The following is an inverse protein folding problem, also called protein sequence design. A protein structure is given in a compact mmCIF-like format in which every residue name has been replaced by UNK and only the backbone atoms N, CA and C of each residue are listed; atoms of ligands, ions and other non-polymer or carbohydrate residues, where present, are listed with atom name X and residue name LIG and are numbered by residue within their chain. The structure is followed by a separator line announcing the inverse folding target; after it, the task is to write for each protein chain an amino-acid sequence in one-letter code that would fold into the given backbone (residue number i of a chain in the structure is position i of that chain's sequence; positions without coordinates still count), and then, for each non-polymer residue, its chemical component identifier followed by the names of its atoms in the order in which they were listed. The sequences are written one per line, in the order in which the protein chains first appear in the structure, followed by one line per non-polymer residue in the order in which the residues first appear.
data_IF_752392312379
#
_entry.id   IF_752392312379
#
_cell.length_a   1.000
_cell.length_b   1.000
_cell.length_c   1.000
_cell.angle_alpha   90.00
_cell.angle_beta   90.00
_cell.angle_gamma   90.00
#
_symmetry.space_group_name_H-M   'P 1'
#
loop_
_entity.id
_entity.type
_entity.pdbx_description
1 polymer ?
#
# COMPACT_ATOMS: atom_id res chain seq x y z
N UNK A 1 7.46 6.01 5.43
CA UNK A 1 8.46 6.04 4.41
C UNK A 1 9.12 7.17 4.73
N UNK A 2 10.70 6.81 4.76
CA UNK A 2 11.46 8.26 4.64
C UNK A 2 12.25 7.93 3.72
N UNK A 3 12.64 8.86 3.24
CA UNK A 3 14.23 8.54 2.16
C UNK A 3 15.23 9.81 2.40
N UNK A 4 16.41 9.23 2.48
CA UNK A 4 17.63 10.38 2.67
C UNK A 4 18.01 9.90 1.29
N UNK A 5 18.44 11.03 0.75
CA UNK A 5 19.46 11.36 -1.25
C UNK A 5 20.43 12.03 -0.81
N UNK A 6 21.27 11.10 -2.17
CA UNK A 6 22.84 11.80 -2.46
C UNK A 6 22.90 12.16 -4.10
N UNK A 7 22.97 13.08 -3.91
CA UNK A 7 23.54 13.52 -5.63
C UNK A 7 25.16 13.11 -5.86
N UNK A 8 25.04 12.25 -7.07
CA UNK A 8 26.90 11.98 -6.95
C UNK A 8 27.32 13.22 -8.35
N UNK A 9 28.30 13.75 -8.03
CA UNK A 9 28.76 14.84 -9.34
C UNK A 9 29.02 13.84 -10.76
N UNK A 10 29.03 12.16 -10.58
CA UNK A 10 29.49 11.68 -11.85
C UNK A 10 28.57 10.31 -12.17
N UNK A 11 27.26 9.99 -11.71
CA UNK A 11 26.44 9.36 -11.54
C UNK A 11 25.19 9.75 -11.16
N UNK A 12 24.02 8.05 -11.02
CA UNK A 12 22.70 8.00 -11.14
C UNK A 12 22.75 8.32 -9.34
N UNK A 13 21.67 9.36 -9.08
CA UNK A 13 21.93 9.36 -7.39
C UNK A 13 21.42 8.13 -6.59
N UNK A 14 22.01 7.87 -5.78
CA UNK A 14 21.51 6.69 -4.89
C UNK A 14 20.58 7.41 -3.40
N UNK A 15 19.52 6.50 -2.97
CA UNK A 15 19.21 6.31 -1.43
C UNK A 15 19.07 5.70 -0.68
N UNK A 16 18.95 6.04 0.98
CA UNK A 16 18.79 5.44 1.97
C UNK A 16 17.14 5.30 1.84
N UNK A 17 16.27 4.31 1.87
CA UNK A 17 15.00 4.23 1.77
C UNK A 17 14.77 3.39 3.01
N UNK A 18 13.62 3.50 4.27
CA UNK A 18 13.63 2.85 5.59
C UNK A 18 12.06 3.36 5.82
N UNK A 19 11.60 2.67 6.61
CA UNK A 19 10.65 3.24 7.61
C UNK A 19 10.93 3.69 9.02
N UNK A 20 9.88 4.80 9.54
CA UNK A 20 9.81 5.41 10.51
C UNK A 20 9.11 5.08 11.59
N UNK A 21 9.11 4.32 12.70
CA UNK A 21 7.86 4.22 13.60
C UNK A 21 7.29 2.52 13.39
N UNK A 22 8.22 2.04 12.44
CA UNK A 22 7.31 0.44 12.48
C UNK A 22 7.60 0.09 13.75
N UNK A 23 9.20 0.23 14.88
CA UNK A 23 9.37 0.10 15.64
C UNK A 23 8.62 -0.22 17.19
N UNK A 24 7.51 1.12 16.82
CA UNK A 24 6.82 1.53 17.64
C UNK A 24 5.33 0.40 17.77
N UNK A 25 5.09 -0.37 16.40
CA UNK A 25 4.05 -1.14 15.85
C UNK A 25 4.62 -2.83 16.34
N UNK A 26 5.65 -2.92 17.40
CA UNK A 26 6.22 -3.94 17.54
C UNK A 26 7.07 -4.79 16.47
N UNK A 27 7.20 -4.18 15.39
CA UNK A 27 8.34 -5.07 14.22
C UNK A 27 9.51 -4.14 13.89
N UNK A 28 10.31 -4.91 13.54
CA UNK A 28 11.55 -3.97 12.62
C UNK A 28 11.26 -2.96 11.87
N UNK A 29 11.87 -1.71 12.00
CA UNK A 29 12.21 -0.92 10.81
C UNK A 29 12.86 -2.06 9.74
N UNK A 30 12.23 -1.57 8.34
CA UNK A 30 12.68 -2.54 7.03
C UNK A 30 13.59 -1.14 6.15
N UNK A 31 14.57 -1.43 5.76
CA UNK A 31 15.50 -0.49 4.99
C UNK A 31 15.37 -1.04 3.65
N UNK A 32 15.87 -0.25 2.67
CA UNK A 32 17.00 -0.61 1.36
C UNK A 32 17.80 0.70 1.45
N UNK A 33 19.37 -0.21 1.46
CA UNK A 33 20.41 0.38 1.35
C UNK A 33 20.66 0.97 -0.02
N UNK A 34 21.60 1.81 -0.19
CA UNK A 34 22.50 1.97 -1.69
C UNK A 34 20.95 2.03 -3.32
N UNK A 35 19.93 2.35 -2.58
CA UNK A 35 18.65 2.23 -3.52
C UNK A 35 18.91 3.34 -4.56
N UNK A 36 18.54 2.96 -5.99
CA UNK A 36 18.76 4.19 -7.06
C UNK A 36 17.65 4.88 -7.02
N UNK A 37 18.13 6.25 -7.41
CA UNK A 37 16.87 6.86 -6.76
C UNK A 37 16.09 7.41 -7.80
N UNK A 38 16.04 7.00 -9.40
CA UNK A 38 15.09 6.88 -10.23
C UNK A 38 14.54 5.78 -9.96
N UNK A 39 14.73 4.84 -9.09
CA UNK A 39 13.88 3.80 -8.54
C UNK A 39 13.17 4.11 -7.18
N UNK A 40 13.08 5.16 -6.49
CA UNK A 40 12.83 5.04 -5.20
C UNK A 40 11.41 4.78 -5.15
N UNK A 41 10.29 4.64 -6.03
CA UNK A 41 8.99 4.43 -5.56
C UNK A 41 8.67 3.44 -5.33
N UNK A 42 9.27 2.43 -6.29
CA UNK A 42 9.70 0.77 -6.21
C UNK A 42 9.80 0.50 -4.80
N UNK A 43 10.93 1.02 -4.76
CA UNK A 43 11.36 0.57 -2.83
C UNK A 43 10.61 1.14 -1.92
N UNK A 44 9.54 2.20 -2.02
CA UNK A 44 9.23 3.00 -1.02
C UNK A 44 7.72 1.81 -1.02
N UNK A 45 7.19 1.85 -1.64
CA UNK A 45 6.05 0.71 -2.47
C UNK A 45 6.34 -0.73 -1.43
N UNK A 46 7.47 -0.98 -1.89
CA UNK A 46 7.62 -2.05 -1.55
C UNK A 46 7.44 -2.59 -0.07
N UNK A 47 8.37 -1.26 0.49
CA UNK A 47 8.46 -1.70 1.94
C UNK A 47 7.00 -1.38 2.66
N UNK A 48 6.43 -0.23 1.93
CA UNK A 48 4.45 0.01 2.24
C UNK A 48 4.03 -1.39 2.51
N UNK A 49 4.16 -2.11 1.63
CA UNK A 49 3.12 -3.48 1.38
C UNK A 49 3.82 -4.01 2.15
N UNK A 50 5.23 -4.53 2.50
CA UNK A 50 5.53 -5.38 3.66
C UNK A 50 5.21 -5.11 4.70
N UNK A 51 5.28 -3.73 5.33
CA UNK A 51 4.83 -3.77 6.64
C UNK A 51 3.27 -3.44 6.75
N UNK A 52 2.41 -3.10 5.83
CA UNK A 52 1.05 -3.00 5.67
C UNK A 52 0.38 -4.32 6.27
N UNK A 53 1.18 -5.60 4.95
CA UNK A 53 1.08 -6.80 5.64
C UNK A 53 1.37 -7.51 7.27
N UNK A 54 2.29 -7.09 7.35
CA UNK A 54 3.06 -7.33 8.81
C UNK A 54 1.91 -6.89 9.73
N UNK A 55 1.52 -5.42 10.20
CA UNK A 55 0.68 -4.94 11.15
C UNK A 55 -0.53 -5.77 10.75
N UNK A 56 -1.22 -5.86 9.67
CA UNK A 56 -2.28 -6.47 9.33
C UNK A 56 -2.20 -7.91 9.59
N UNK A 57 -1.17 -8.62 9.85
CA UNK A 57 -1.56 -9.87 10.23
C UNK A 57 -0.53 -10.09 11.75
N UNK A 58 0.02 -9.10 12.17
CA UNK A 58 0.70 -8.74 13.29
C UNK A 58 1.40 -9.81 13.43
N UNK A 59 2.06 -10.08 12.38
CA UNK A 59 3.25 -10.62 12.25
C UNK A 59 4.19 -10.27 11.51
N UNK A 60 5.24 -10.85 11.31
CA UNK A 60 6.71 -11.30 10.23
C UNK A 60 7.22 -12.31 10.67
N UNK A 61 7.43 -12.91 9.45
CA UNK A 61 8.59 -13.90 9.29
C UNK A 61 9.52 -13.61 10.20
N UNK A 62 10.12 -15.37 10.08
CA UNK A 62 12.04 -15.13 11.00
C UNK A 62 12.75 -14.23 9.79
N UNK A 63 13.93 -14.10 10.23
CA UNK A 63 14.93 -14.08 9.51
C UNK A 63 15.09 -14.62 8.18
N UNK A 64 15.38 -14.42 6.68
CA UNK A 64 15.55 -14.57 5.46
C UNK A 64 14.01 -16.12 5.16
N UNK A 65 13.21 -15.90 5.91
CA UNK A 65 12.10 -16.95 6.09
C UNK A 65 11.13 -15.66 4.54
N UNK A 66 10.59 -16.42 3.01
CA UNK A 66 10.26 -15.89 2.69
C UNK A 66 8.65 -15.17 3.26
N UNK A 67 8.04 -13.93 2.76
CA UNK A 67 7.12 -13.48 3.06
C UNK A 67 5.93 -12.98 1.63
N UNK A 68 4.93 -14.15 1.49
CA UNK A 68 4.13 -13.42 -0.08
C UNK A 68 2.86 -12.35 0.84
N UNK A 69 3.79 -10.87 0.50
CA UNK A 69 2.76 -9.82 1.30
C UNK A 69 1.80 -9.27 -0.21
N UNK A 70 1.94 -9.56 -1.50
CA UNK A 70 0.59 -8.80 -2.30
C UNK A 70 0.34 -9.90 -3.94
N UNK A 71 -0.52 -9.53 -4.09
CA UNK A 71 -0.32 -10.93 -5.69
C UNK A 71 -0.04 -9.90 -6.99
N UNK A 72 0.37 -10.01 -7.12
CA UNK A 72 0.97 -9.64 -9.04
C UNK A 72 -0.47 -10.03 -9.85
N UNK A 73 0.34 -9.33 -11.48
CA UNK A 73 -0.62 -10.04 -12.43
C UNK A 73 -0.31 -11.44 -13.08
N UNK A 74 -0.59 -12.23 -13.47
CA UNK A 74 -0.30 -13.62 -14.14
C UNK A 74 -0.17 -14.64 -12.66
N UNK A 75 -1.01 -14.21 -11.94
CA UNK A 75 -0.40 -15.62 -10.50
C UNK A 75 0.40 -15.44 -10.37
N UNK A 76 1.72 -13.87 -10.24
CA UNK A 76 2.54 -14.16 -9.68
C UNK A 76 2.56 -13.27 -8.22
N UNK A 77 3.61 -13.29 -7.53
CA UNK A 77 3.65 -12.56 -5.92
C UNK A 77 4.49 -11.44 -6.08
N UNK A 78 4.33 -10.78 -4.83
CA UNK A 78 5.64 -9.56 -4.27
C UNK A 78 5.73 -10.80 -3.32
N UNK A 79 6.80 -11.25 -3.39
CA UNK A 79 7.47 -11.98 -2.37
C UNK A 79 8.81 -11.44 -1.75
N UNK A 80 9.05 -11.42 -0.80
CA UNK A 80 10.08 -10.20 0.65
C UNK A 80 10.62 -11.06 1.83
N UNK A 81 11.73 -10.80 2.22
CA UNK A 81 11.95 -11.15 3.81
C UNK A 81 13.09 -10.02 3.95
N UNK A 82 14.06 -10.30 4.86
CA UNK A 82 14.46 -9.47 5.45
C UNK A 82 15.59 -10.19 5.96
N UNK A 83 16.77 -9.30 6.53
CA UNK A 83 17.79 -10.05 7.60
C UNK A 83 18.54 -8.44 8.29
N UNK A 84 18.87 -8.93 9.73
CA UNK A 84 19.44 -8.28 10.26
C UNK A 84 20.50 -7.26 9.69
N UNK A 85 20.29 -6.34 10.32
CA UNK A 85 21.43 -5.42 9.52
C UNK A 85 22.44 -5.42 9.24
N UNK A 86 23.60 -5.63 10.62
CA UNK A 86 24.39 -5.80 10.88
C UNK A 86 25.08 -6.84 10.23
N UNK A 87 23.97 -7.93 9.80
CA UNK A 87 24.66 -9.70 9.03
C UNK A 87 25.25 -8.73 7.85
N UNK A 88 24.78 -7.30 6.95
CA UNK A 88 25.00 -7.08 6.00
C UNK A 88 25.71 -5.47 5.76
N UNK A 89 26.29 -5.21 6.66
CA UNK A 89 27.05 -4.52 6.07
C UNK A 89 28.72 -3.93 5.43
N UNK A 90 29.12 -4.94 5.65
CA UNK A 90 30.32 -5.32 4.66
C UNK A 90 30.25 -5.59 3.38
N UNK A 91 28.65 -5.76 2.61
CA UNK A 91 28.82 -5.92 1.50
C UNK A 91 28.24 -4.05 0.64
N UNK A 92 28.13 -3.74 1.10
CA UNK A 92 27.98 -2.44 0.73
C UNK A 92 29.27 -1.57 0.83
N UNK A 93 29.58 -0.70 -0.39
CA UNK A 93 30.42 0.32 -0.71
C UNK A 93 30.58 1.11 0.48
N UNK A 94 32.07 1.43 1.02
CA UNK A 94 32.28 2.39 2.50
C UNK A 94 31.71 3.67 1.55
N UNK A 95 31.08 4.46 2.43
CA UNK A 95 30.62 5.82 2.48
C UNK A 95 29.36 6.13 1.84
N UNK A 96 28.36 4.74 1.88
CA UNK A 96 26.80 4.90 1.08
C UNK A 96 26.04 5.26 2.66
N UNK A 97 25.37 6.11 2.44
CA UNK A 97 23.85 6.17 3.18
C UNK A 97 23.55 5.00 3.74
N UNK A 98 23.49 5.12 5.36
CA UNK A 98 22.83 4.17 6.19
C UNK A 98 23.97 2.90 6.38
N UNK A 99 25.28 3.29 6.42
CA UNK A 99 26.26 2.29 6.39
C UNK A 99 27.26 3.26 7.32
N UNK A 100 27.81 2.34 8.46
CA UNK A 100 28.94 3.11 9.06
C UNK A 100 28.81 4.39 9.69
N UNK A 101 30.20 5.42 9.37
CA UNK A 101 29.70 6.51 10.12
C UNK A 101 28.68 7.37 9.57
N UNK A 102 27.96 7.22 8.31
CA UNK A 102 26.99 7.63 7.57
C UNK A 102 25.46 6.54 7.83
N UNK A 103 25.34 6.46 9.13
CA UNK A 103 24.17 5.32 9.75
C UNK A 103 24.02 6.44 11.20
N UNK A 104 22.89 7.44 11.12
CA UNK A 104 22.59 7.92 12.46
C UNK A 104 22.57 6.99 13.79
N UNK A 105 23.47 7.13 15.34
CA UNK A 105 23.23 6.53 16.23
C UNK A 105 21.70 6.21 16.39
N UNK A 106 20.64 7.12 16.69
CA UNK A 106 18.98 7.07 16.22
C UNK A 106 18.40 5.78 15.35
N UNK A 107 19.02 5.40 14.37
CA UNK A 107 19.22 4.30 13.49
C UNK A 107 19.71 3.06 13.65
N UNK A 108 20.17 2.90 14.64
CA UNK A 108 21.01 1.85 15.36
C UNK A 108 20.28 0.99 15.80
N UNK A 109 18.87 0.92 15.57
CA UNK A 109 17.88 -0.24 16.77
C UNK A 109 17.55 -1.52 15.35
N UNK A 110 16.73 -2.23 15.77
CA UNK A 110 15.88 -3.24 15.43
C UNK A 110 16.11 -3.21 13.88
N UNK A 111 16.09 -2.55 13.10
CA UNK A 111 16.17 -2.71 11.61
C UNK A 111 16.39 -4.28 10.80
N UNK A 112 16.14 -4.19 9.53
CA UNK A 112 16.10 -5.16 8.48
C UNK A 112 15.92 -4.80 7.44
N UNK A 113 17.04 -5.24 6.80
CA UNK A 113 17.65 -5.04 5.60
C UNK A 113 16.70 -5.78 4.64
N UNK A 114 15.85 -5.28 3.27
CA UNK A 114 14.84 -6.04 2.97
C UNK A 114 15.24 -6.63 1.67
N UNK A 115 14.70 -7.96 1.75
CA UNK A 115 15.27 -8.84 0.42
C UNK A 115 13.75 -8.84 -0.40
N UNK A 116 13.90 -9.30 -1.78
CA UNK A 116 12.75 -9.17 -2.44
C UNK A 116 13.35 -10.29 -3.81
N UNK A 117 11.89 -11.23 -3.82
CA UNK A 117 12.17 -12.03 -4.78
C UNK A 117 12.37 -11.76 -6.36
N UNK A 118 12.88 -11.25 -6.89
CA UNK A 118 12.82 -11.20 -8.59
C UNK A 118 11.74 -11.29 -9.68
N UNK A 119 11.30 -10.53 -9.87
CA UNK A 119 9.81 -10.96 -10.93
C UNK A 119 10.65 -11.57 -12.32
N UNK A 120 11.71 -12.06 -12.92
CA UNK A 120 12.01 -12.31 -13.62
C UNK A 120 11.82 -13.99 -14.22
N UNK A 121 11.25 -14.85 -13.37
CA UNK A 121 10.92 -16.14 -13.35
C UNK A 121 11.80 -16.81 -12.64
N UNK A 122 13.31 -16.95 -11.88
CA UNK A 122 13.59 -17.66 -11.49
C UNK A 122 12.99 -18.26 -10.51
N UNK A 123 13.93 -19.30 -9.66
CA UNK A 123 13.11 -19.99 -9.01
C UNK A 123 13.69 -19.72 -7.74
N UNK A 124 12.72 -18.54 -7.11
CA UNK A 124 13.01 -18.13 -5.39
C UNK A 124 14.07 -17.91 -4.72
N UNK A 125 15.34 -17.04 -5.86
CA UNK A 125 16.44 -16.46 -4.53
C UNK A 125 15.91 -15.07 -4.64
N UNK A 126 15.78 -15.11 -2.80
CA UNK A 126 15.94 -13.64 -2.93
C UNK A 126 16.68 -13.24 -2.70
N UNK A 127 16.97 -11.87 -3.09
CA UNK A 127 18.34 -10.53 -3.55
C UNK A 127 17.59 -9.69 -2.63
N UNK A 128 19.03 -8.50 -2.57
CA UNK A 128 18.68 -7.16 -1.68
C UNK A 128 17.93 -6.71 -2.49
N UNK A 129 16.90 -5.76 -2.19
CA UNK A 129 16.00 -5.27 -2.89
C UNK A 129 16.78 -3.79 -3.86
N UNK A 130 17.64 -3.61 -3.51
CA UNK A 130 18.56 -2.73 -4.36
C UNK A 130 19.35 -3.41 -5.31
N UNK A 131 19.22 -4.74 -5.44
CA UNK A 131 19.78 -5.62 -6.50
C UNK A 131 18.50 -6.32 -7.64
N UNK A 132 17.24 -5.88 -7.11
CA UNK A 132 16.04 -5.78 -8.16
C UNK A 132 15.74 -5.43 -9.34
N UNK A 133 16.05 -5.78 -10.30
CA UNK A 133 15.58 -4.80 -11.46
C UNK A 133 13.93 -4.70 -11.36
N UNK A 134 13.54 -2.89 -10.77
CA UNK A 134 12.33 -2.69 -10.70
C UNK A 134 11.26 -3.31 -11.69
N UNK A 135 9.94 -3.55 -11.05
CA UNK A 135 9.11 -3.67 -11.81
C UNK A 135 7.95 -3.07 -11.21
N UNK A 136 6.70 -2.91 -11.89
CA UNK A 136 5.46 -2.44 -11.47
C UNK A 136 4.83 -2.95 -10.69
N UNK A 137 4.25 -2.18 -9.33
CA UNK A 137 3.60 -2.45 -8.43
C UNK A 137 2.61 -1.98 -8.37
N UNK A 138 1.53 -0.91 -9.28
CA UNK A 138 0.82 -0.24 -9.75
C UNK A 138 -0.89 -0.98 -9.32
N UNK A 139 -0.49 -2.10 -9.58
CA UNK A 139 -2.00 -3.52 -9.71
C UNK A 139 -1.56 -4.32 -8.79
N UNK A 140 -0.15 -4.32 -7.96
CA UNK A 140 -0.25 -4.91 -6.59
C UNK A 140 -1.45 -5.11 -5.65
N UNK A 141 -2.24 -6.36 -5.13
CA UNK A 141 -3.28 -6.66 -4.43
C UNK A 141 -2.63 -6.74 -3.14
N UNK A 142 -2.62 -6.16 -2.34
CA UNK A 142 -2.69 -6.39 -0.72
C UNK A 142 -3.95 -7.15 -0.44
N UNK A 143 -4.21 -8.45 0.43
CA UNK A 143 -4.84 -8.69 0.96
C UNK A 143 -4.24 -8.86 2.77
N UNK A 144 -5.69 -7.97 3.28
CA UNK A 144 -6.13 -7.58 4.90
C UNK A 144 -6.37 -8.88 5.65
N UNK A 145 -6.32 -9.22 6.65
CA UNK A 145 -6.59 -9.64 7.46
C UNK A 145 -8.27 -9.40 7.80
N UNK A 146 -8.74 -10.42 7.79
CA UNK A 146 -10.44 -10.38 7.99
C UNK A 146 -10.85 -9.30 9.14
N UNK A 147 -9.86 -9.26 10.35
CA UNK A 147 -10.01 -8.41 11.62
C UNK A 147 -9.75 -6.67 11.02
N UNK A 148 -8.40 -6.95 10.10
CA UNK A 148 -8.03 -5.17 9.53
C UNK A 148 -8.98 -4.96 8.55
N UNK A 149 -9.60 -5.54 7.86
CA UNK A 149 -10.72 -5.52 6.72
C UNK A 149 -11.63 -4.87 7.43
N UNK A 150 -12.49 -5.42 8.55
CA UNK A 150 -13.60 -4.59 9.48
C UNK A 150 -13.16 -3.76 10.03
N UNK A 151 -11.99 -3.40 10.41
CA UNK A 151 -11.45 -1.85 11.54
C UNK A 151 -11.57 -1.23 10.44
N UNK A 152 -11.34 -1.47 8.88
CA UNK A 152 -11.52 -0.07 7.79
C UNK A 152 -12.79 -0.07 7.40
N UNK A 153 -13.38 -0.90 7.34
CA UNK A 153 -15.14 -1.22 7.28
C UNK A 153 -15.81 -0.25 7.94
N UNK A 154 -15.37 -0.42 9.48
CA UNK A 154 -15.96 0.39 10.69
C UNK A 154 -15.64 1.57 10.54
N UNK A 155 -14.53 1.98 10.33
CA UNK A 155 -13.82 3.33 10.23
C UNK A 155 -14.55 4.10 8.84
N UNK A 156 -14.68 3.96 7.62
CA UNK A 156 -14.91 4.26 6.69
C UNK A 156 -16.05 4.81 6.89
N UNK A 157 -17.31 3.51 7.78
CA UNK A 157 -18.51 3.83 7.82
C UNK A 157 -18.90 5.13 8.85
N UNK A 158 -18.13 5.17 10.11
CA UNK A 158 -17.90 5.94 10.98
C UNK A 158 -17.87 7.71 10.20
N UNK A 159 -16.88 7.56 9.61
CA UNK A 159 -16.39 9.18 8.84
C UNK A 159 -16.65 8.90 7.39
N UNK A 160 -18.12 8.16 6.56
CA UNK A 160 -18.65 8.88 5.98
C UNK A 160 -19.27 10.49 6.02
N UNK A 161 -19.80 11.01 7.07
CA UNK A 161 -19.74 12.21 7.18
C UNK A 161 -18.98 12.95 6.79
N UNK A 162 -18.11 12.81 7.22
CA UNK A 162 -17.02 13.57 6.33
C UNK A 162 -16.64 13.22 4.66
N UNK A 163 -16.95 12.15 4.22
CA UNK A 163 -16.87 12.12 2.45
C UNK A 163 -17.51 12.70 2.37
N UNK A 164 -18.76 12.75 2.76
CA UNK A 164 -20.21 13.28 1.84
C UNK A 164 -19.81 15.31 1.62
N UNK A 165 -19.58 15.81 3.26
CA UNK A 165 -18.76 17.35 3.30
C UNK A 165 -17.84 17.61 2.33
N UNK A 166 -16.92 16.21 2.48
CA UNK A 166 -15.52 16.57 1.40
C UNK A 166 -16.31 16.74 -0.37
N UNK A 167 -16.68 15.53 -0.63
CA UNK A 167 -17.17 15.90 -1.97
C UNK A 167 -18.04 17.02 -2.77
N UNK A 168 -18.98 17.68 -1.62
CA UNK A 168 -19.50 18.94 -1.73
C UNK A 168 -18.69 19.75 -2.22
N UNK A 169 -17.26 19.94 -2.20
CA UNK A 169 -16.39 20.95 -2.26
C UNK A 169 -16.23 20.68 -3.72
N UNK A 170 -16.25 22.09 -4.64
CA UNK A 170 -16.29 22.06 -5.47
C UNK A 170 -14.85 21.49 -6.60
N UNK A 171 -15.26 20.50 -7.56
CA UNK A 171 -13.89 19.95 -8.43
C UNK A 171 -13.57 18.80 -7.51
N UNK A 172 -14.28 18.32 -5.91
CA UNK A 172 -13.47 17.10 -5.60
C UNK A 172 -13.78 15.95 -6.57
N UNK A 173 -13.15 14.93 -6.19
CA UNK A 173 -13.19 13.43 -6.98
C UNK A 173 -13.40 12.76 -5.64
N UNK A 174 -14.50 11.69 -5.94
CA UNK A 174 -14.96 10.46 -4.97
C UNK A 174 -14.70 9.48 -5.53
N UNK A 175 -14.20 8.43 -4.78
CA UNK A 175 -14.13 6.99 -5.48
C UNK A 175 -14.66 6.11 -4.16
N UNK A 176 -15.78 5.09 -4.37
CA UNK A 176 -16.25 5.05 -2.94
C UNK A 176 -15.68 2.94 -3.19
N UNK A 177 -16.01 2.49 -2.11
CA UNK A 177 -15.83 0.98 -2.12
C UNK A 177 -17.21 0.29 -1.87
N UNK A 178 -17.96 -0.36 -2.48
CA UNK A 178 -19.41 -0.73 -2.10
C UNK A 178 -19.63 -1.96 -2.25
N UNK A 179 -20.51 -2.45 -0.94
CA UNK A 179 -20.49 -3.72 -0.61
C UNK A 179 -21.99 -4.03 -1.17
N UNK A 180 -21.91 -5.25 -1.85
CA UNK A 180 -23.39 -5.81 -2.34
C UNK A 180 -23.45 -7.35 -2.02
N UNK A 181 -24.76 -7.57 -2.46
CA UNK A 181 -25.06 -9.12 -2.06
C UNK A 181 -24.75 -9.65 -3.43
N UNK A 182 -23.86 -10.95 -3.40
CA UNK A 182 -23.52 -11.87 -4.07
C UNK A 182 -24.34 -12.58 -4.91
N UNK A 183 -24.74 -13.24 -5.86
CA UNK A 183 -25.77 -13.88 -6.54
C UNK A 183 -25.90 -14.80 -5.75
N UNK A 184 -27.20 -15.20 -5.86
CA UNK A 184 -27.88 -17.25 -5.03
C UNK A 184 -26.85 -17.86 -6.06
N UNK A 185 -25.98 -18.90 -5.04
CA UNK A 185 -25.04 -19.68 -5.60
C UNK A 185 -23.42 -19.54 -5.67
N UNK A 186 -23.40 -18.34 -5.07
CA UNK A 186 -21.72 -17.91 -5.43
C UNK A 186 -21.36 -18.78 -4.07
N UNK A 187 -20.05 -18.84 -4.19
CA UNK A 187 -19.37 -19.08 -2.85
C UNK A 187 -18.78 -17.73 -2.04
N UNK A 188 -19.27 -16.73 -2.24
CA UNK A 188 -19.28 -15.70 -1.16
C UNK A 188 -20.53 -15.02 -1.17
N UNK A 189 -20.93 -14.57 0.27
CA UNK A 189 -22.33 -13.92 0.50
C UNK A 189 -22.18 -12.29 0.23
N UNK A 190 -21.13 -11.96 -0.39
CA UNK A 190 -20.70 -10.23 -0.48
C UNK A 190 -19.77 -10.22 -1.78
N UNK A 191 -19.97 -9.44 -2.49
CA UNK A 191 -19.39 -8.54 -3.75
C UNK A 191 -18.49 -7.43 -3.45
N UNK A 192 -17.66 -6.71 -3.60
CA UNK A 192 -17.14 -5.52 -3.83
C UNK A 192 -16.52 -4.63 -4.84
N UNK A 193 -17.45 -3.73 -5.38
CA UNK A 193 -17.28 -2.94 -6.39
C UNK A 193 -16.94 -1.69 -5.80
N UNK A 194 -15.09 -1.09 -6.67
CA UNK A 194 -15.01 0.32 -6.74
C UNK A 194 -16.11 1.25 -7.65
N UNK A 195 -16.23 2.55 -7.07
CA UNK A 195 -17.26 3.09 -8.30
C UNK A 195 -16.78 4.33 -8.13
N UNK A 196 -16.22 5.35 -9.23
CA UNK A 196 -16.66 7.00 -9.49
C UNK A 196 -17.24 7.72 -8.72
N UNK A 197 -17.56 8.43 -7.71
CA UNK A 197 -19.07 9.23 -7.42
C UNK A 197 -19.22 9.91 -8.13
N UNK A 198 -20.60 10.26 -9.17
CA UNK A 198 -21.06 11.15 -10.04
C UNK A 198 -21.58 12.40 -9.03
N UNK A 199 -22.59 11.63 -7.86
CA UNK A 199 -23.32 12.75 -7.07
C UNK A 199 -24.41 12.29 -6.14
N UNK A 200 -24.48 12.81 -5.14
CA UNK A 200 -25.20 12.59 -3.80
C UNK A 200 -26.41 13.04 -3.43
N UNK A 201 -27.37 12.90 -3.72
CA UNK A 201 -28.51 13.34 -2.83
C UNK A 201 -29.39 12.19 -1.61
N UNK A 202 -29.45 13.19 -0.90
CA UNK A 202 -29.27 12.55 0.38
C UNK A 202 -28.99 11.44 0.88
N UNK A 203 -29.97 10.43 1.05
CA UNK A 203 -28.63 8.86 1.05
C UNK A 203 -28.16 8.09 -0.08
N UNK A 204 -28.79 8.82 -1.36
CA UNK A 204 -28.38 7.65 -2.82
C UNK A 204 -27.31 8.29 -3.29
N UNK A 205 -26.37 7.85 -3.80
CA UNK A 205 -25.34 7.75 -4.17
C UNK A 205 -25.12 7.35 -5.53
N UNK A 206 -24.48 8.22 -6.48
CA UNK A 206 -24.89 7.79 -8.11
C UNK A 206 -23.17 7.37 -8.07
N UNK A 207 -23.04 6.56 -8.97
CA UNK A 207 -21.80 5.91 -9.07
C UNK A 207 -21.63 5.77 -10.42
N UNK A 208 -20.02 5.57 -11.16
CA UNK A 208 -20.28 5.09 -12.26
C UNK A 208 -18.76 3.63 -11.87
N UNK A 209 -19.26 3.15 -12.18
CA UNK A 209 -17.92 1.38 -11.81
C UNK A 209 -16.76 1.63 -12.83
N UNK A 210 -15.53 1.20 -11.58
CA UNK A 210 -14.27 1.36 -12.51
C UNK A 210 -14.01 0.01 -13.25
N UNK A 211 -14.18 -1.24 -12.76
CA UNK A 211 -14.09 -2.63 -13.24
C UNK A 211 -15.40 -3.30 -13.11
N UNK A 212 -15.57 -4.01 -13.73
CA UNK A 212 -16.58 -5.37 -14.46
C UNK A 212 -16.73 -6.10 -12.52
N UNK A 213 -17.60 -6.18 -12.01
CA UNK A 213 -18.01 -7.02 -11.15
C UNK A 213 -17.49 -8.33 -11.15
N UNK A 214 -17.05 -9.60 -10.73
CA UNK A 214 -16.44 -10.45 -10.42
C UNK A 214 -16.70 -11.56 -10.41
N UNK A 215 -18.19 -11.61 -9.05
CA UNK A 215 -19.05 -12.70 -9.21
C UNK A 215 -20.47 -12.33 -9.62
N UNK A 216 -21.18 -11.43 -9.82
CA UNK A 216 -22.63 -10.87 -10.63
C UNK A 216 -22.22 -11.23 -11.72
N UNK A 217 -21.54 -10.35 -12.22
CA UNK A 217 -21.75 -10.18 -13.87
C UNK A 217 -22.52 -8.86 -14.28
N UNK A 218 -23.01 -8.76 -12.97
CA UNK A 218 -24.44 -7.42 -13.11
C UNK A 218 -24.30 -6.36 -13.75
N UNK A 219 -22.76 -5.77 -13.15
CA UNK A 219 -22.07 -4.03 -13.18
C UNK A 219 -20.84 -4.06 -14.49
N UNK A 220 -21.45 -4.10 -15.33
CA UNK A 220 -19.49 -3.33 -15.89
C UNK A 220 -18.68 -2.03 -15.84
N UNK A 221 -17.65 -2.37 -16.06
CA UNK A 221 -16.68 -1.24 -15.69
C UNK A 221 -17.25 0.01 -16.91
N UNK A 222 -17.68 1.22 -16.36
CA UNK A 222 -18.48 2.20 -16.91
C UNK A 222 -19.63 2.28 -16.66
N UNK A 223 -20.30 1.25 -16.05
CA UNK A 223 -21.90 1.63 -15.79
C UNK A 223 -22.23 2.41 -15.03
N UNK A 224 -23.42 2.69 -15.14
CA UNK A 224 -23.91 3.85 -13.82
C UNK A 224 -25.05 2.87 -13.55
N UNK A 225 -24.64 3.19 -11.98
CA UNK A 225 -25.78 2.47 -10.83
C UNK A 225 -26.00 3.74 -10.05
N UNK A 226 -26.69 2.95 -8.92
CA UNK A 226 -27.19 4.17 -7.87
C UNK A 226 -27.18 2.56 -6.62
N UNK A 227 -26.86 3.34 -5.27
CA UNK A 227 -26.57 2.80 -3.70
C UNK A 227 -27.07 3.71 -2.63
N UNK A 228 -27.40 3.09 -1.97
CA UNK A 228 -27.36 3.77 -0.84
C UNK A 228 -26.05 4.10 -0.15
N UNK A 229 -26.14 5.13 0.86
CA UNK A 229 -24.46 5.75 1.46
C UNK A 229 -24.13 4.91 2.70
N UNK A 230 -25.09 3.79 3.15
CA UNK A 230 -24.96 3.11 4.41
C UNK A 230 -24.15 1.45 3.43
N UNK A 231 -24.02 1.46 2.39
CA UNK A 231 -23.72 0.07 1.42
C UNK A 231 -22.24 0.79 1.01
N UNK A 232 -21.66 1.76 1.40
CA UNK A 232 -20.26 2.04 1.10
C UNK A 232 -19.22 1.80 2.29
N UNK A 233 -18.61 0.66 1.82
CA UNK A 233 -17.13 0.22 3.01
C UNK A 233 -16.16 0.75 2.82
N UNK A 234 -15.71 1.20 1.81
CA UNK A 234 -14.50 2.18 1.72
C UNK A 234 -14.73 3.41 0.95
N UNK A 235 -13.94 4.47 1.17
CA UNK A 235 -14.18 5.51 0.05
C UNK A 235 -12.30 6.52 0.11
N UNK A 236 -12.91 6.95 -0.88
CA UNK A 236 -11.20 7.89 -1.41
C UNK A 236 -12.11 9.12 -1.85
N UNK A 237 -11.17 10.30 -1.56
CA UNK A 237 -11.46 11.31 -1.81
C UNK A 237 -10.14 12.42 -2.27
N UNK A 238 -10.39 12.98 -3.18
CA UNK A 238 -9.32 14.12 -3.72
C UNK A 238 -9.77 15.31 -3.95
N UNK A 239 -9.60 16.44 -2.94
CA UNK A 239 -9.64 17.52 -3.10
C UNK A 239 -8.62 18.43 -3.32
N UNK A 240 -8.92 19.34 -3.97
CA UNK A 240 -7.62 19.70 -4.78
C UNK A 240 -6.76 19.33 -4.78
N UNK A 241 -6.35 18.29 -5.31
CA UNK A 241 -4.99 17.54 -5.34
C UNK A 241 -4.59 16.77 -4.17
N UNK A 242 -5.25 16.93 -2.48
CA UNK A 242 -4.79 16.12 -1.58
C UNK A 242 -5.74 15.10 -1.24
N UNK A 243 -5.39 13.81 -1.26
CA UNK A 243 -5.64 12.74 -1.11
C UNK A 243 -6.40 12.60 0.51
N UNK A 244 -7.53 12.31 0.95
CA UNK A 244 -8.16 11.79 1.74
C UNK A 244 -8.83 10.57 1.84
N UNK A 245 -8.94 10.09 2.60
CA UNK A 245 -9.31 8.53 3.02
C UNK A 245 -10.41 8.54 4.61
N UNK A 246 -10.90 7.88 4.78
CA UNK A 246 -10.96 7.14 6.63
C UNK A 246 -10.38 7.40 7.32
N UNK A 247 -8.96 6.74 7.49
CA UNK A 247 -8.30 7.52 8.45
C UNK A 247 -7.65 8.92 8.55
N UNK A 248 -7.56 9.77 7.61
CA UNK A 248 -7.30 11.10 7.56
C UNK A 248 -8.56 11.91 7.47
N UNK A 249 -9.59 11.60 7.39
CA UNK A 249 -10.91 12.13 7.59
C UNK A 249 -10.96 13.56 8.20
N UNK A 250 -10.40 13.84 9.18
CA UNK A 250 -10.39 15.03 10.06
C UNK A 250 -9.66 16.24 9.26
N UNK A 251 -8.80 15.66 7.95
CA UNK A 251 -8.54 16.91 7.06
C UNK A 251 -9.51 17.45 5.95
N UNK A 252 -10.37 17.05 5.91
CA UNK A 252 -12.18 17.40 5.27
C UNK A 252 -12.10 19.07 5.71
N UNK A 253 -12.14 19.36 7.30
CA UNK A 253 -12.21 20.33 7.93
C UNK A 253 -11.19 21.49 7.40
N UNK A 254 -9.78 21.18 7.14
CA UNK A 254 -8.91 22.09 6.52
C UNK A 254 -8.92 22.64 5.39
N UNK A 255 -9.60 22.15 4.19
CA UNK A 255 -9.58 22.73 2.98
C UNK A 255 -11.43 23.08 2.19
#
# INVERSE_FOLDING_TARGET
IAADRENSSEGAGRAWVFTQGLNRCGFMELEVINAEEKNIDFYATSISIAANKAISEKTFPGEMEPFDVASLEEGKKLTVSWRFWKGEMDVFPDGVLGVGSRRPKAQNMFNGILFIAPNDGSEKKLVRANEVKPFSLEKAVIEYSPEESERIATLAKETLPNFVKGFAVPNAKGIVKIRMAAPEGSEKDIEYVWAEVDSIAGETVYCTAVHDTLFSEEIKANEKFQVNVSEIADWLLNIRGSRVAPDNAFLVKLN
#
